data_IF_438919189571
#
_entry.id   IF_438919189571
#
_cell.length_a   1.000
_cell.length_b   1.000
_cell.length_c   1.000
_cell.angle_alpha   90.00
_cell.angle_beta   90.00
_cell.angle_gamma   90.00
#
_symmetry.space_group_name_H-M   'P 1'
#
loop_
_entity.id
_entity.type
_entity.pdbx_description
1 polymer ?
#
# COMPACT_ATOMS: atom_id res chain seq x y z
N UNK A 1 2.88 11.79 -13.19
CA UNK A 1 3.40 10.40 -13.58
C UNK A 1 4.72 10.26 -13.49
N UNK A 2 5.90 10.12 -12.43
CA UNK A 2 7.45 9.81 -12.44
C UNK A 2 7.46 8.50 -13.09
N UNK A 3 8.84 8.74 -13.60
CA UNK A 3 9.62 7.29 -14.01
C UNK A 3 10.06 6.66 -12.39
N UNK A 4 10.62 5.34 -13.28
CA UNK A 4 11.04 4.23 -12.07
C UNK A 4 12.43 5.12 -11.65
N UNK A 5 12.83 5.27 -12.48
CA UNK A 5 14.34 6.04 -11.82
C UNK A 5 14.49 6.99 -11.08
N UNK A 6 12.93 7.87 -11.11
CA UNK A 6 12.94 9.03 -10.47
C UNK A 6 12.59 8.45 -9.12
N UNK A 7 11.46 7.35 -8.92
CA UNK A 7 11.69 6.52 -7.77
C UNK A 7 12.34 6.02 -6.97
N UNK A 8 13.28 4.83 -7.88
CA UNK A 8 14.56 4.14 -7.01
C UNK A 8 15.29 4.62 -8.46
N UNK A 9 16.43 5.38 -8.22
CA UNK A 9 17.77 5.91 -8.91
C UNK A 9 18.21 4.70 -9.12
N UNK A 10 18.33 4.35 -8.15
CA UNK A 10 19.48 2.70 -7.71
C UNK A 10 19.21 1.67 -7.89
N UNK A 11 17.54 1.28 -8.58
CA UNK A 11 16.93 -0.10 -8.16
C UNK A 11 15.84 -0.35 -7.06
N UNK A 12 15.67 -1.22 -6.78
CA UNK A 12 15.15 -1.79 -5.57
C UNK A 12 15.44 -2.70 -4.74
N UNK A 13 16.73 -3.15 -4.94
CA UNK A 13 17.33 -4.17 -4.17
C UNK A 13 17.79 -3.65 -2.79
N UNK A 14 18.33 -2.42 -3.08
CA UNK A 14 19.35 -2.02 -2.10
C UNK A 14 18.57 -0.24 -1.60
N UNK A 15 17.61 -0.35 -1.75
CA UNK A 15 16.42 0.64 -1.38
C UNK A 15 15.97 0.33 0.14
N UNK A 16 15.54 1.24 0.63
CA UNK A 16 15.21 1.19 2.17
C UNK A 16 13.73 1.05 2.22
N UNK A 17 13.17 0.15 2.59
CA UNK A 17 11.92 -0.59 2.83
C UNK A 17 11.08 -0.28 4.10
N UNK A 18 9.71 -0.61 3.88
CA UNK A 18 8.63 0.01 5.13
C UNK A 18 8.22 -1.59 4.89
N UNK A 19 8.44 -2.47 6.20
CA UNK A 19 7.79 -3.81 6.64
C UNK A 19 6.35 -4.00 7.73
N UNK A 20 5.33 -4.76 7.12
CA UNK A 20 4.23 -4.60 8.31
C UNK A 20 4.55 -6.03 8.70
N UNK A 21 5.12 -6.61 9.82
CA UNK A 21 4.64 -8.27 10.54
C UNK A 21 3.45 -8.36 10.49
N UNK A 22 3.44 -9.59 10.03
CA UNK A 22 2.31 -10.66 9.85
C UNK A 22 1.62 -10.29 9.14
N UNK A 23 0.77 -9.11 8.53
CA UNK A 23 -0.49 -8.45 7.56
C UNK A 23 0.95 -9.07 6.65
N UNK A 24 2.29 -8.42 6.68
CA UNK A 24 2.85 -8.86 5.30
C UNK A 24 2.91 -10.37 4.76
N UNK A 25 2.68 -11.16 5.31
CA UNK A 25 3.48 -12.96 5.14
C UNK A 25 2.38 -13.43 5.33
N UNK A 26 0.95 -13.07 6.07
CA UNK A 26 -0.47 -13.78 5.62
C UNK A 26 -0.93 -13.90 4.86
N UNK A 27 -2.12 -14.48 4.80
CA UNK A 27 -3.18 -14.89 3.46
C UNK A 27 -2.25 -14.47 1.82
N UNK A 28 -2.65 -13.59 1.38
CA UNK A 28 -2.04 -13.41 0.20
C UNK A 28 -0.41 -13.19 0.05
N UNK A 29 -0.29 -12.62 1.23
CA UNK A 29 1.68 -12.33 1.39
C UNK A 29 1.71 -13.85 1.58
N UNK A 30 1.61 -14.93 1.87
CA UNK A 30 1.76 -16.15 1.93
C UNK A 30 1.78 -16.56 0.32
N UNK A 31 1.16 -16.33 -0.38
CA UNK A 31 1.56 -16.58 -1.77
C UNK A 31 2.32 -15.63 -2.80
N UNK A 32 2.75 -14.41 -2.29
CA UNK A 32 3.25 -13.28 -2.83
C UNK A 32 4.34 -13.17 -1.95
N UNK A 33 5.11 -13.15 -1.84
CA UNK A 33 6.73 -13.02 -0.85
C UNK A 33 7.19 -12.13 -1.82
N UNK A 34 7.63 -10.75 -0.84
CA UNK A 34 7.50 -9.38 -0.85
C UNK A 34 6.80 -8.36 -1.24
N UNK A 35 5.50 -9.39 -1.92
CA UNK A 35 4.69 -8.29 -2.38
C UNK A 35 4.39 -7.23 -1.44
N UNK A 36 3.45 -7.32 -0.47
CA UNK A 36 3.22 -6.24 0.48
C UNK A 36 4.22 -5.01 0.76
N UNK A 37 5.67 -5.87 1.24
CA UNK A 37 6.91 -4.91 1.45
C UNK A 37 6.87 -4.13 0.50
N UNK A 38 6.42 -4.03 -0.81
CA UNK A 38 6.42 -3.52 -1.89
C UNK A 38 5.60 -1.98 -1.69
N UNK A 39 4.76 -2.92 -1.19
CA UNK A 39 3.31 -1.97 -1.03
C UNK A 39 3.85 -0.69 -0.02
N UNK A 40 3.98 -1.49 1.11
CA UNK A 40 4.16 -0.54 2.36
C UNK A 40 5.45 0.60 1.86
N UNK A 41 6.33 0.07 1.40
CA UNK A 41 7.41 0.88 1.05
C UNK A 41 6.86 1.95 -0.26
N UNK A 42 6.60 1.94 -1.16
CA UNK A 42 5.68 2.89 -1.93
C UNK A 42 4.95 4.15 -1.75
N UNK A 43 4.01 3.35 -0.79
CA UNK A 43 2.91 4.18 -0.16
C UNK A 43 3.35 4.99 1.05
N UNK A 44 4.53 4.30 1.70
CA UNK A 44 5.03 5.67 2.63
C UNK A 44 5.45 6.59 2.45
N UNK A 45 6.38 6.05 0.64
CA UNK A 45 7.36 6.86 0.15
C UNK A 45 6.76 8.22 -0.76
N UNK A 46 5.49 7.33 -0.83
CA UNK A 46 4.07 8.45 -1.70
C UNK A 46 3.45 9.56 -0.57
N UNK A 47 3.16 8.52 0.56
CA UNK A 47 2.89 9.88 1.67
C UNK A 47 3.78 10.76 2.05
N UNK A 48 4.89 10.64 2.29
CA UNK A 48 6.27 11.61 2.53
C UNK A 48 6.39 12.70 1.27
N UNK A 49 6.15 12.17 0.06
CA UNK A 49 6.48 12.82 -0.92
C UNK A 49 5.03 14.08 -1.36
N UNK A 50 3.62 13.74 -0.96
CA UNK A 50 2.63 13.98 -1.30
C UNK A 50 1.63 14.97 -0.10
N UNK A 51 2.17 14.47 1.02
CA UNK A 51 1.92 15.31 2.81
C UNK A 51 0.40 15.22 2.44
N UNK A 52 -0.66 14.31 2.43
CA UNK A 52 -1.76 14.19 2.36
C UNK A 52 -2.49 14.32 3.62
N UNK A 53 -3.94 14.71 3.55
CA UNK A 53 -4.69 14.88 4.98
C UNK A 53 -5.31 13.58 4.94
N UNK A 54 -5.52 13.24 3.54
CA UNK A 54 -6.83 12.05 3.13
C UNK A 54 -5.94 11.10 2.07
N UNK A 55 -6.18 9.75 2.48
CA UNK A 55 -6.08 9.22 1.00
C UNK A 55 -7.04 7.56 0.94
N UNK A 56 -7.16 7.51 0.14
CA UNK A 56 -8.38 6.58 -0.76
C UNK A 56 -8.08 5.30 -0.66
N UNK A 57 -8.21 4.31 -0.73
CA UNK A 57 -7.71 2.93 -1.05
C UNK A 57 -9.24 1.85 -1.67
N UNK A 58 -9.57 1.25 -2.38
CA UNK A 58 -10.25 0.03 -2.64
C UNK A 58 -10.65 -0.79 -1.70
N UNK A 59 -12.18 -1.48 -1.60
CA UNK A 59 -12.03 -1.83 -0.50
C UNK A 59 -12.28 -3.66 -0.74
N UNK A 60 -11.68 -3.54 -2.05
CA UNK A 60 -11.23 -5.11 -2.92
C UNK A 60 -10.40 -5.63 -2.72
N UNK A 61 -9.05 -5.00 -2.53
CA UNK A 61 -7.71 -5.10 -1.78
C UNK A 61 -7.67 -5.55 -0.24
N UNK A 62 -8.77 -5.94 0.33
CA UNK A 62 -9.16 -6.13 1.71
C UNK A 62 -7.58 -5.73 2.47
N UNK A 63 -6.55 -6.86 2.54
CA UNK A 63 -5.59 -7.16 2.95
C UNK A 63 -4.82 -5.88 2.84
N UNK A 64 -4.08 -5.05 1.57
CA UNK A 64 -4.11 -3.99 1.24
C UNK A 64 -4.28 -2.96 2.15
N UNK A 65 -5.78 -2.96 2.04
CA UNK A 65 -5.94 -1.77 2.76
C UNK A 65 -6.07 -1.74 4.41
N UNK A 66 -5.83 -3.04 4.86
CA UNK A 66 -5.64 -3.45 6.34
C UNK A 66 -3.77 -2.98 6.77
N UNK A 67 -3.15 -3.31 5.93
CA UNK A 67 -1.90 -3.28 5.90
C UNK A 67 -1.24 -2.02 5.85
N UNK A 68 -1.81 -0.92 4.86
CA UNK A 68 -2.19 0.43 4.93
C UNK A 68 -2.38 0.93 5.93
N UNK A 69 -3.43 0.83 6.91
CA UNK A 69 -4.06 1.14 8.04
C UNK A 69 -3.60 1.56 9.10
N UNK A 70 -2.56 -0.43 9.00
CA UNK A 70 -1.59 -0.55 10.46
C UNK A 70 -0.17 0.15 10.07
N UNK A 71 -0.21 0.22 9.30
CA UNK A 71 1.65 0.40 8.76
C UNK A 71 0.89 2.42 9.39
N UNK A 72 0.09 3.28 8.86
CA UNK A 72 -0.26 4.56 9.20
C UNK A 72 -0.30 4.49 10.84
N UNK A 73 -0.84 3.94 11.50
CA UNK A 73 -0.71 3.27 13.15
C UNK A 73 0.49 3.53 13.53
N UNK A 74 1.29 3.00 13.20
CA UNK A 74 2.65 2.32 13.67
C UNK A 74 3.11 3.49 13.30
N UNK A 75 3.55 3.85 12.19
CA UNK A 75 4.44 5.20 11.75
C UNK A 75 4.00 6.48 12.70
N UNK A 76 2.61 6.77 13.12
CA UNK A 76 2.61 8.25 13.23
C UNK A 76 2.39 9.28 11.99
N UNK A 77 1.75 8.32 11.04
CA UNK A 77 1.61 9.01 9.90
C UNK A 77 0.09 10.02 10.05
N UNK A 78 0.17 11.22 10.09
CA UNK A 78 -1.76 12.16 10.72
C UNK A 78 -1.86 12.06 8.98
N UNK A 79 -2.85 10.70 8.96
CA UNK A 79 -3.46 10.74 7.53
C UNK A 79 -4.61 9.50 7.59
N UNK A 80 -5.35 10.35 7.64
CA UNK A 80 -7.14 9.30 7.17
C UNK A 80 -7.06 8.66 6.40
N UNK A 81 -7.36 7.44 6.51
CA UNK A 81 -7.26 6.18 5.35
C UNK A 81 -8.85 6.04 5.61
N UNK A 82 -9.01 6.28 3.97
CA UNK A 82 -10.20 5.98 3.75
C UNK A 82 -10.78 4.53 3.03
N UNK A 83 -11.39 3.58 2.77
CA UNK A 83 -12.25 2.51 2.42
C UNK A 83 -12.87 2.79 1.56
N UNK A 84 -12.67 2.59 -0.02
CA UNK A 84 -13.77 2.65 -1.50
C UNK A 84 -14.52 1.61 -1.55
N UNK A 85 -15.89 1.83 -1.40
CA UNK A 85 -16.43 0.53 -2.09
C UNK A 85 -16.02 -0.07 -3.15
N UNK A 86 -16.59 -1.46 -3.17
CA UNK A 86 -16.00 -2.10 -4.54
C UNK A 86 -16.92 -1.95 -5.47
N UNK A 87 -16.63 -1.13 -6.91
CA UNK A 87 -17.24 -0.90 -7.92
C UNK A 87 -17.55 -2.26 -8.63
N UNK A 88 -18.91 -3.03 -9.35
CA UNK A 88 -18.97 -4.09 -10.18
C UNK A 88 -19.69 -3.95 -11.46
N UNK A 89 -18.92 -4.77 -12.07
CA UNK A 89 -19.95 -4.73 -13.59
C UNK A 89 -21.40 -5.22 -13.22
N UNK A 90 -22.37 -4.83 -14.46
CA UNK A 90 -23.35 -5.35 -14.60
C UNK A 90 -23.73 -6.76 -14.05
N UNK A 91 -22.72 -7.70 -14.26
CA UNK A 91 -22.44 -9.29 -14.01
C UNK A 91 -22.35 -9.42 -12.74
N UNK A 92 -21.94 -8.46 -11.88
CA UNK A 92 -21.47 -8.70 -10.48
C UNK A 92 -19.91 -8.84 -10.50
N UNK A 93 -19.32 -8.86 -11.08
CA UNK A 93 -17.86 -9.32 -11.26
C UNK A 93 -17.07 -7.29 -10.61
N UNK A 94 -16.03 -7.86 -9.69
CA UNK A 94 -15.47 -6.76 -9.35
C UNK A 94 -14.27 -6.14 -10.08
N UNK A 95 -14.48 -4.96 -10.53
CA UNK A 95 -13.57 -4.25 -11.12
C UNK A 95 -12.15 -3.52 -10.35
#
# INVERSE_FOLDING_TARGET
APSVKEISPNGTETHTYVDVPGLSTMLEGASRPGHFRGVSTIVSKLFNLVQPDIACFGEKDFQQLALIRKMVADMGFDIEIVGVPIMRAKDGLAL
#
